data_IF_825987939157
#
_entry.id   IF_825987939157
#
_cell.length_a   1.000
_cell.length_b   1.000
_cell.length_c   1.000
_cell.angle_alpha   90.00
_cell.angle_beta   90.00
_cell.angle_gamma   90.00
#
_symmetry.space_group_name_H-M   'P 1'
#
loop_
_entity.id
_entity.type
_entity.pdbx_description
1 polymer ?
#
# COMPACT_ATOMS: atom_id res chain seq x y z
N UNK A 1 -14.78 37.59 21.16
CA UNK A 1 -15.12 37.11 19.75
C UNK A 1 -13.89 36.26 19.64
N UNK A 2 -14.33 34.63 19.64
CA UNK A 2 -13.19 33.34 20.21
C UNK A 2 -13.13 33.17 17.96
N UNK A 3 -11.89 33.11 18.24
CA UNK A 3 -11.17 33.25 16.63
C UNK A 3 -11.19 32.27 16.51
N UNK A 4 -12.00 31.55 15.21
CA UNK A 4 -11.97 30.53 14.79
C UNK A 4 -10.75 29.82 14.15
N UNK A 5 -9.62 28.54 14.76
CA UNK A 5 -9.36 27.57 13.87
C UNK A 5 -10.16 26.76 13.09
N UNK A 6 -9.82 27.27 11.83
CA UNK A 6 -10.23 26.15 10.87
C UNK A 6 -9.03 25.21 10.52
N UNK A 7 -9.10 24.11 10.95
CA UNK A 7 -8.28 22.85 10.99
C UNK A 7 -8.76 22.67 9.24
N UNK A 8 -7.54 23.12 8.57
CA UNK A 8 -7.47 22.57 7.38
C UNK A 8 -7.45 21.20 7.07
N UNK A 9 -8.50 20.57 7.07
CA UNK A 9 -8.48 19.10 6.33
C UNK A 9 -7.93 18.98 5.18
N UNK A 10 -6.70 18.51 5.15
CA UNK A 10 -5.56 17.90 4.39
C UNK A 10 -6.70 16.53 3.73
N UNK A 11 -7.76 16.59 3.23
CA UNK A 11 -7.98 15.82 2.16
C UNK A 11 -6.69 15.80 0.88
N UNK A 12 -5.92 15.43 1.26
CA UNK A 12 -5.13 15.39 -0.45
C UNK A 12 -5.45 14.70 -1.24
N UNK A 13 -6.04 15.12 -2.79
CA UNK A 13 -6.95 15.29 -3.66
C UNK A 13 -5.61 13.91 -3.88
N UNK A 14 -6.74 12.61 -4.30
CA UNK A 14 -6.24 11.67 -4.68
C UNK A 14 -5.97 12.10 -6.60
N UNK A 15 -4.73 11.52 -6.61
CA UNK A 15 -4.10 11.85 -7.84
C UNK A 15 -4.99 11.01 -9.20
N UNK A 16 -5.21 11.72 -10.12
CA UNK A 16 -5.96 11.19 -11.28
C UNK A 16 -4.92 10.05 -12.02
N UNK A 17 -3.73 10.21 -11.99
CA UNK A 17 -2.94 9.26 -12.39
C UNK A 17 -1.30 8.65 -11.33
N UNK A 18 -1.12 7.20 -10.95
CA UNK A 18 -0.12 6.72 -10.32
C UNK A 18 1.14 6.51 -11.47
N UNK A 19 3.01 6.53 -11.05
CA UNK A 19 3.69 5.74 -11.71
C UNK A 19 3.54 4.70 -11.31
N UNK A 20 3.64 3.93 -11.56
CA UNK A 20 4.02 2.13 -11.63
C UNK A 20 5.48 1.71 -10.72
N UNK A 21 6.33 2.55 -11.32
CA UNK A 21 7.51 2.42 -10.31
C UNK A 21 7.42 3.34 -9.08
N UNK A 22 6.49 3.80 -8.71
CA UNK A 22 6.54 4.64 -7.30
C UNK A 22 6.36 3.26 -6.19
N UNK A 23 5.72 2.10 -6.85
CA UNK A 23 4.88 0.84 -6.01
C UNK A 23 5.75 -0.66 -6.87
N UNK A 24 5.90 -0.67 -7.78
CA UNK A 24 7.13 -1.88 -8.42
C UNK A 24 7.59 -1.54 -9.66
N UNK A 25 8.68 -2.27 -9.64
CA UNK A 25 9.58 -2.46 -11.07
C UNK A 25 9.60 -3.51 -11.67
N UNK A 26 9.70 -3.63 -12.65
CA UNK A 26 9.81 -4.93 -13.76
C UNK A 26 11.14 -5.12 -14.32
N UNK A 27 11.62 -6.62 -14.02
CA UNK A 27 12.92 -6.56 -14.57
C UNK A 27 12.52 -8.10 -16.00
N UNK A 28 12.80 -7.71 -16.73
CA UNK A 28 12.58 -8.56 -17.97
C UNK A 28 13.65 -10.01 -17.06
N UNK A 29 12.77 -11.09 -16.73
CA UNK A 29 13.46 -12.31 -16.80
C UNK A 29 12.97 -13.22 -17.74
N UNK A 30 14.13 -13.99 -18.65
CA UNK A 30 14.88 -14.53 -19.33
C UNK A 30 14.18 -15.96 -19.81
N UNK A 31 13.67 -16.44 -18.80
CA UNK A 31 12.76 -18.06 -18.40
C UNK A 31 11.20 -17.68 -18.13
N UNK A 32 10.62 -16.47 -17.52
CA UNK A 32 9.83 -16.14 -17.36
C UNK A 32 8.68 -14.87 -17.67
N UNK A 33 9.39 -13.93 -18.63
CA UNK A 33 8.73 -12.85 -18.58
C UNK A 33 9.13 -11.49 -18.24
N UNK A 34 8.52 -11.44 -17.30
CA UNK A 34 9.01 -9.55 -16.14
C UNK A 34 8.54 -10.29 -14.71
N UNK A 35 9.26 -10.03 -14.02
CA UNK A 35 9.72 -9.75 -12.34
C UNK A 35 9.08 -8.95 -12.06
N UNK A 36 8.42 -8.72 -11.07
CA UNK A 36 8.13 -7.27 -10.06
C UNK A 36 8.80 -7.85 -9.00
N UNK A 37 9.81 -6.33 -9.00
CA UNK A 37 10.26 -6.41 -7.51
C UNK A 37 10.19 -4.80 -6.96
N UNK A 38 9.85 -5.07 -5.29
CA UNK A 38 9.44 -4.02 -4.85
C UNK A 38 10.73 -3.71 -3.32
N UNK A 39 11.43 -2.49 -3.94
CA UNK A 39 12.46 -1.40 -3.28
C UNK A 39 11.88 -1.26 -1.70
N UNK A 40 12.84 -1.51 -0.64
CA UNK A 40 12.47 -0.21 0.58
C UNK A 40 11.85 0.90 0.36
N UNK A 41 12.67 1.82 -1.14
CA UNK A 41 11.36 3.04 -1.63
C UNK A 41 10.17 2.52 -1.61
N UNK A 42 9.95 1.89 -2.23
CA UNK A 42 8.85 1.20 -3.09
C UNK A 42 7.22 1.41 -2.11
N UNK A 43 8.15 -0.29 -1.05
CA UNK A 43 7.34 -0.29 0.17
C UNK A 43 7.19 0.98 1.22
N UNK A 44 7.83 1.60 1.52
CA UNK A 44 7.56 2.81 1.80
C UNK A 44 6.02 4.02 1.42
N UNK A 45 6.82 4.02 -0.35
CA UNK A 45 5.22 4.46 -0.72
C UNK A 45 3.97 3.84 -0.76
N UNK A 46 3.74 2.49 -0.72
CA UNK A 46 3.03 1.42 -0.51
C UNK A 46 2.32 1.74 1.09
N UNK A 47 3.34 2.13 2.47
CA UNK A 47 2.81 2.48 3.53
C UNK A 47 2.16 3.56 3.24
N UNK A 48 2.79 4.92 2.86
CA UNK A 48 2.42 6.05 2.59
C UNK A 48 1.07 5.97 1.81
N UNK A 49 0.85 5.51 1.34
CA UNK A 49 -0.69 5.37 0.51
C UNK A 49 -1.63 4.90 1.07
N UNK A 50 -1.78 3.71 1.62
CA UNK A 50 -2.57 2.97 3.01
C UNK A 50 -2.45 3.54 4.31
N UNK A 51 -1.92 4.27 4.37
CA UNK A 51 -1.61 5.61 5.45
C UNK A 51 -2.82 6.76 4.96
N UNK A 52 -3.10 7.29 3.52
CA UNK A 52 -3.81 8.28 3.13
C UNK A 52 -4.79 7.50 3.09
N UNK A 53 -5.17 5.75 2.82
CA UNK A 53 -6.47 4.94 2.72
C UNK A 53 -7.20 5.29 3.87
N UNK A 54 -6.54 6.26 4.98
CA UNK A 54 -7.05 5.94 6.94
C UNK A 54 -6.31 4.59 7.49
N UNK A 55 -5.28 3.46 6.88
CA UNK A 55 -5.01 2.43 7.56
C UNK A 55 -3.89 2.97 8.17
N UNK A 56 -3.96 2.57 9.64
CA UNK A 56 -2.99 2.40 10.74
C UNK A 56 -2.14 1.38 11.73
N UNK A 57 -1.27 1.23 11.94
CA UNK A 57 -1.10 0.16 12.66
C UNK A 57 -0.22 0.46 13.75
N UNK A 58 -0.60 0.01 15.04
CA UNK A 58 -0.02 0.34 16.30
C UNK A 58 0.52 -0.69 16.91
N UNK A 59 1.54 -1.12 17.58
CA UNK A 59 2.01 -1.92 18.57
C UNK A 59 1.86 -1.56 19.61
N UNK A 60 0.89 -2.29 20.49
CA UNK A 60 0.53 -2.49 21.86
C UNK A 60 0.85 -3.37 22.99
N UNK A 61 1.60 -3.70 23.62
CA UNK A 61 2.00 -4.64 24.96
C UNK A 61 2.34 -6.04 23.88
N UNK A 62 3.23 -6.25 22.74
CA UNK A 62 3.81 -7.33 21.64
C UNK A 62 2.51 -7.66 20.82
N UNK A 63 1.33 -6.78 20.92
CA UNK A 63 0.24 -6.96 20.06
C UNK A 63 0.34 -5.71 19.06
N UNK A 64 -0.25 -6.10 17.86
CA UNK A 64 -0.05 -5.56 16.45
C UNK A 64 -1.64 -4.75 16.50
N UNK A 65 -2.32 -3.79 16.42
CA UNK A 65 -3.23 -3.10 16.52
C UNK A 65 -3.25 -2.96 15.04
N UNK A 66 -4.12 -2.87 13.92
CA UNK A 66 -4.96 -2.56 13.04
C UNK A 66 -5.80 -1.77 12.80
N UNK A 67 -5.66 -0.60 12.18
CA UNK A 67 -7.02 -0.12 11.87
C UNK A 67 -7.03 1.08 10.95
N UNK A 68 -8.50 1.34 10.61
CA UNK A 68 -8.83 2.13 9.63
C UNK A 68 -9.83 3.29 9.76
N UNK A 69 -9.13 4.42 9.87
CA UNK A 69 -10.21 5.83 9.82
C UNK A 69 -10.76 5.96 8.92
N UNK A 70 -12.18 6.34 9.06
CA UNK A 70 -13.22 6.39 8.25
C UNK A 70 -13.89 7.91 8.02
N UNK A 71 -13.51 9.24 8.18
CA UNK A 71 -13.77 10.32 8.28
C UNK A 71 -13.29 10.41 10.12
N UNK A 72 -14.41 11.00 10.52
CA UNK A 72 -13.95 11.07 12.24
C UNK A 72 -14.33 9.04 12.91
N UNK A 73 -14.30 8.27 12.59
CA UNK A 73 -14.34 7.40 13.46
C UNK A 73 -13.20 6.37 12.90
N UNK A 74 -12.73 5.20 14.22
CA UNK A 74 -11.41 4.49 13.91
C UNK A 74 -12.35 3.28 14.11
N UNK A 75 -12.36 2.55 13.23
CA UNK A 75 -12.53 0.59 13.04
C UNK A 75 -11.20 0.30 13.12
N UNK A 76 -11.33 -1.42 13.98
CA UNK A 76 -10.76 -2.25 13.38
C UNK A 76 -10.47 -3.03 12.51
N UNK A 77 -9.45 -2.89 12.01
CA UNK A 77 -8.94 -3.06 10.63
C UNK A 77 -8.10 -4.77 10.89
N UNK A 78 -7.89 -5.10 9.18
CA UNK A 78 -6.83 -6.49 9.77
C UNK A 78 -5.95 -6.36 8.10
N UNK A 79 -4.38 -7.43 8.56
CA UNK A 79 -3.52 -7.24 7.43
C UNK A 79 -4.51 -7.57 5.91
N UNK A 80 -5.25 -8.58 5.73
CA UNK A 80 -6.35 -9.11 4.70
C UNK A 80 -7.11 -7.94 4.40
N UNK A 81 -7.81 -6.85 5.12
CA UNK A 81 -8.09 -5.71 4.48
C UNK A 81 -7.83 -4.65 4.17
N UNK A 82 -6.82 -4.67 4.56
CA UNK A 82 -5.12 -3.50 3.84
C UNK A 82 -5.06 -4.12 2.45
N UNK A 83 -4.49 -5.65 2.21
CA UNK A 83 -4.18 -6.43 1.31
C UNK A 83 -5.29 -5.98 0.09
N UNK A 84 -6.50 -6.43 0.75
CA UNK A 84 -7.57 -6.15 -0.05
C UNK A 84 -7.81 -4.78 -0.85
N UNK A 85 -7.19 -3.57 -0.04
CA UNK A 85 -7.46 -2.17 -0.35
C UNK A 85 -6.10 -1.86 -1.02
N UNK A 86 -5.11 -2.69 -1.04
CA UNK A 86 -4.15 -2.03 -2.03
C UNK A 86 -4.35 -3.14 -3.64
N UNK A 87 -5.08 -4.38 -3.48
CA UNK A 87 -4.93 -5.00 -4.76
C UNK A 87 -6.36 -4.39 -5.50
N UNK A 88 -7.40 -3.62 -4.71
CA UNK A 88 -8.27 -2.97 -5.63
C UNK A 88 -7.57 -1.57 -6.40
N UNK A 89 -6.77 -1.48 -5.25
CA UNK A 89 -5.94 -0.24 -6.25
C UNK A 89 -5.45 -0.41 -7.17
N UNK A 90 -4.24 -1.55 -7.46
CA UNK A 90 -3.89 -1.99 -8.20
C UNK A 90 -4.70 -2.16 -8.84
N UNK A 91 -5.85 -2.75 -9.31
CA UNK A 91 -6.81 -3.03 -10.32
C UNK A 91 -7.58 -1.52 -10.76
N UNK A 92 -7.81 -1.00 -9.77
CA UNK A 92 -8.69 -0.24 -10.84
C UNK A 92 -8.36 1.05 -10.85
N UNK A 93 -6.98 1.44 -10.06
CA UNK A 93 -5.92 3.13 -10.63
C UNK A 93 -5.24 3.22 -11.68
N UNK A 94 -5.48 4.29 -12.32
CA UNK A 94 -4.48 4.93 -13.63
C UNK A 94 -3.13 4.62 -13.59
N UNK A 95 -2.13 3.78 -13.98
CA UNK A 95 -0.92 3.99 -13.90
C UNK A 95 0.13 4.50 -15.37
N UNK A 96 0.38 5.48 -14.98
CA UNK A 96 1.31 5.82 -15.88
C UNK A 96 2.50 4.96 -16.56
N UNK A 97 3.09 4.90 -17.39
CA UNK A 97 5.09 4.50 -17.53
C UNK A 97 4.41 2.41 -17.03
N UNK A 98 3.35 2.11 -17.96
CA UNK A 98 3.53 0.59 -17.83
C UNK A 98 4.99 0.51 -18.99
N UNK A 99 5.90 -0.21 -18.83
CA UNK A 99 7.15 -0.32 -19.82
C UNK A 99 6.46 -1.31 -21.14
N UNK A 100 6.68 -0.97 -21.98
CA UNK A 100 6.03 -1.93 -23.45
C UNK A 100 6.34 -3.31 -23.15
N UNK A 101 4.60 -3.91 -22.99
CA UNK A 101 4.35 -5.57 -22.75
C UNK A 101 3.99 -6.04 -21.55
N UNK A 102 4.47 -4.67 -20.38
CA UNK A 102 3.90 -5.02 -19.11
C UNK A 102 1.69 -4.76 -19.23
N UNK A 103 1.57 -5.76 -18.57
CA UNK A 103 -0.16 -5.94 -18.78
C UNK A 103 -0.52 -5.64 -17.11
N UNK A 104 -1.57 -5.36 -16.50
CA UNK A 104 -2.36 -5.34 -15.59
C UNK A 104 -2.23 -6.50 -14.94
N UNK A 105 -1.89 -7.86 -15.88
CA UNK A 105 -1.81 -9.26 -15.44
C UNK A 105 -1.01 -9.45 -14.50
N UNK A 106 0.31 -9.12 -15.34
CA UNK A 106 1.81 -9.52 -14.67
C UNK A 106 1.65 -8.37 -13.07
N UNK A 107 1.06 -7.29 -12.87
CA UNK A 107 1.09 -6.61 -11.71
C UNK A 107 0.07 -6.98 -10.89
N UNK A 108 -0.99 -8.14 -10.90
CA UNK A 108 -1.66 -8.91 -10.11
C UNK A 108 -0.98 -10.32 -10.01
N UNK A 109 -0.45 -10.46 -10.81
CA UNK A 109 0.21 -11.55 -10.49
C UNK A 109 1.75 -11.39 -9.55
N UNK A 110 2.50 -10.60 -10.03
CA UNK A 110 3.23 -10.50 -8.88
C UNK A 110 3.03 -10.04 -7.47
N UNK A 111 1.75 -9.29 -7.08
CA UNK A 111 0.68 -8.88 -5.85
C UNK A 111 1.03 -10.27 -4.97
N UNK A 112 0.65 -11.19 -6.01
CA UNK A 112 0.00 -13.09 -5.40
C UNK A 112 1.20 -13.37 -5.04
N UNK A 113 2.43 -13.14 -5.68
CA UNK A 113 3.87 -13.99 -5.42
C UNK A 113 4.29 -13.00 -4.60
N UNK A 114 4.22 -11.89 -4.31
CA UNK A 114 4.71 -11.69 -3.36
C UNK A 114 4.60 -12.34 -1.88
N UNK A 115 5.26 -12.21 -1.06
CA UNK A 115 5.42 -12.80 0.49
C UNK A 115 4.33 -11.91 1.08
N UNK A 116 3.26 -12.13 2.10
CA UNK A 116 3.11 -11.11 2.94
C UNK A 116 4.37 -9.70 3.54
N UNK A 117 3.44 -8.61 3.61
CA UNK A 117 5.14 -7.83 4.04
C UNK A 117 4.86 -8.01 5.29
N UNK A 118 6.37 -8.40 5.73
CA UNK A 118 6.80 -9.47 6.83
C UNK A 118 6.00 -8.84 8.19
N UNK A 119 5.32 -10.35 8.40
CA UNK A 119 5.03 -10.49 10.30
C UNK A 119 6.21 -10.09 10.54
N UNK A 120 6.53 -8.99 11.02
CA UNK A 120 7.72 -9.06 11.84
C UNK A 120 7.45 -9.31 13.34
N UNK A 121 7.74 -10.86 12.95
CA UNK A 121 8.02 -11.85 14.09
C UNK A 121 7.98 -11.62 15.30
N UNK A 122 7.54 -10.99 16.36
CA UNK A 122 7.87 -11.37 17.77
C UNK A 122 8.42 -12.65 17.96
N UNK A 123 8.93 -12.97 18.84
CA UNK A 123 9.42 -14.71 18.66
C UNK A 123 10.40 -15.30 18.03
N UNK A 124 11.53 -15.11 18.35
CA UNK A 124 12.67 -16.08 19.11
C UNK A 124 13.65 -15.09 19.40
N UNK A 125 13.52 -15.23 21.33
CA UNK A 125 14.41 -15.26 22.07
C UNK A 125 14.30 -16.93 22.26
N UNK A 126 14.99 -17.58 22.17
CA UNK A 126 15.78 -18.91 23.04
C UNK A 126 17.29 -18.90 22.64
#
# INVERSE_FOLDING_TARGET
>A
MISGFILRRGHSPIPDHYKLSDFVSFEKDNSAGYKGRCSPQQEANIYRWLKAQGFGISAQDDELLIFRRTGEEIRPASVITMKRNFLNFLETARFIGLGNGIVLNDLINWFYDTPPLRETNASSAA
#
